data_IF_022036899986
#
_entry.id   IF_022036899986
#
_cell.length_a   1.000
_cell.length_b   1.000
_cell.length_c   1.000
_cell.angle_alpha   90.00
_cell.angle_beta   90.00
_cell.angle_gamma   90.00
#
_symmetry.space_group_name_H-M   'P 1'
#
loop_
_entity.id
_entity.type
_entity.pdbx_description
1 polymer ?
#
# COMPACT_ATOMS: atom_id res chain seq x y z
N UNK A 1 15.77 -9.23 20.89
CA UNK A 1 14.79 -8.13 20.44
C UNK A 1 15.46 -6.98 19.88
N UNK A 2 14.72 -6.29 18.76
CA UNK A 2 15.18 -5.04 18.36
C UNK A 2 14.89 -3.94 19.40
N UNK A 3 15.96 -3.34 19.57
CA UNK A 3 15.45 -2.17 20.24
C UNK A 3 14.69 -1.00 20.02
N UNK A 4 13.68 -0.69 21.03
CA UNK A 4 12.98 0.25 20.58
C UNK A 4 13.36 1.46 20.15
N UNK A 5 13.19 2.14 19.11
CA UNK A 5 13.30 3.24 18.41
C UNK A 5 13.53 4.47 19.93
N UNK A 6 14.48 4.54 20.40
CA UNK A 6 14.65 5.69 21.26
C UNK A 6 14.16 7.13 21.51
N UNK A 7 13.69 7.86 21.46
CA UNK A 7 13.12 9.07 21.45
C UNK A 7 14.67 9.94 21.21
N UNK A 8 14.90 11.10 20.56
CA UNK A 8 16.16 12.14 20.69
C UNK A 8 15.19 12.90 21.83
N UNK A 9 16.18 13.54 22.02
CA UNK A 9 16.47 14.80 22.85
C UNK A 9 15.43 15.65 22.28
N UNK A 10 15.37 16.29 21.71
CA UNK A 10 14.41 17.13 20.84
C UNK A 10 12.86 16.45 21.14
N UNK A 11 12.63 15.05 20.89
CA UNK A 11 11.65 14.51 20.35
C UNK A 11 11.22 14.59 21.89
N UNK A 12 11.72 14.45 22.89
CA UNK A 12 11.46 14.05 24.46
C UNK A 12 10.56 15.48 24.95
N UNK A 13 11.53 16.70 24.67
CA UNK A 13 11.04 17.97 24.99
C UNK A 13 9.70 18.54 24.23
N UNK A 14 9.44 18.33 22.87
CA UNK A 14 8.38 18.39 22.24
C UNK A 14 7.32 17.73 22.85
N UNK A 15 7.49 15.79 23.42
CA UNK A 15 6.42 15.33 24.06
C UNK A 15 6.32 15.84 25.16
N UNK A 16 6.91 16.23 26.47
CA UNK A 16 6.46 17.40 27.38
C UNK A 16 5.82 18.39 27.23
N UNK A 17 6.61 19.15 26.24
CA UNK A 17 5.56 20.32 25.74
C UNK A 17 4.10 20.24 25.37
N UNK A 18 4.19 19.35 24.68
CA UNK A 18 2.33 18.90 24.52
C UNK A 18 2.11 18.24 25.25
N UNK A 19 2.50 17.61 26.05
CA UNK A 19 2.09 16.89 27.69
C UNK A 19 1.40 18.32 28.52
N UNK A 20 2.27 18.91 28.81
CA UNK A 20 1.97 20.62 29.48
C UNK A 20 1.14 20.73 28.76
N UNK A 21 0.67 21.20 27.52
CA UNK A 21 -0.31 21.69 26.86
C UNK A 21 -1.90 21.41 26.95
N UNK A 22 -1.49 20.09 26.71
CA UNK A 22 -3.04 19.22 27.51
C UNK A 22 -3.61 19.10 28.39
N UNK A 23 -2.29 19.37 29.73
CA UNK A 23 -2.65 19.45 30.98
C UNK A 23 -3.18 20.49 31.50
N UNK A 24 -2.54 21.68 30.67
CA UNK A 24 -3.21 23.22 31.15
C UNK A 24 -4.30 23.12 30.51
N UNK A 25 -5.61 22.12 29.62
CA UNK A 25 -6.43 22.69 28.92
C UNK A 25 -7.39 22.31 29.76
N UNK A 26 -8.58 23.44 30.13
CA UNK A 26 -9.48 23.12 31.65
C UNK A 26 -10.50 22.79 30.77
N UNK A 27 -10.81 23.55 29.19
CA UNK A 27 -11.82 23.08 28.43
C UNK A 27 -12.51 21.45 28.20
N UNK A 28 -13.10 21.46 27.84
CA UNK A 28 -13.22 19.96 27.14
C UNK A 28 -13.57 19.91 25.43
N UNK A 29 -13.71 21.35 25.49
CA UNK A 29 -14.66 21.54 23.69
C UNK A 29 -12.74 21.65 23.35
N UNK A 30 -12.21 22.15 24.21
CA UNK A 30 -11.02 22.29 23.20
C UNK A 30 -10.26 20.82 23.20
N UNK A 31 -9.87 20.15 24.73
CA UNK A 31 -9.26 19.09 24.62
C UNK A 31 -10.09 18.17 23.74
N UNK A 32 -11.36 18.09 23.55
CA UNK A 32 -12.06 17.48 22.07
C UNK A 32 -11.47 17.74 21.02
N UNK A 33 -11.15 18.98 20.67
CA UNK A 33 -10.56 19.30 19.54
C UNK A 33 -8.97 18.77 19.58
N UNK A 34 -8.45 19.16 20.26
CA UNK A 34 -7.06 18.69 20.08
C UNK A 34 -7.00 16.73 20.20
N UNK A 35 -8.12 16.24 20.56
CA UNK A 35 -7.85 14.67 20.57
C UNK A 35 -8.20 14.39 18.61
N UNK A 36 -9.28 15.38 18.25
CA UNK A 36 -9.77 15.05 17.30
C UNK A 36 -8.41 15.25 15.73
N UNK A 37 -8.11 16.71 16.18
CA UNK A 37 -6.71 16.61 15.40
C UNK A 37 -5.95 15.70 15.48
N UNK A 38 -5.22 14.80 17.04
CA UNK A 38 -4.05 14.04 17.34
C UNK A 38 -4.74 12.88 16.74
N UNK A 39 -6.21 12.52 16.69
CA UNK A 39 -6.15 11.01 15.91
C UNK A 39 -6.45 11.05 14.06
N UNK A 40 -6.15 12.24 13.77
CA UNK A 40 -6.24 12.45 12.27
C UNK A 40 -4.54 12.90 11.68
N UNK A 41 -3.75 12.86 12.63
CA UNK A 41 -2.19 13.08 12.36
C UNK A 41 -1.85 12.02 12.80
N UNK A 42 -2.40 10.77 13.60
CA UNK A 42 -1.64 9.51 13.55
C UNK A 42 -2.23 8.68 12.23
N UNK A 43 -3.43 9.30 11.73
CA UNK A 43 -4.14 8.24 10.61
C UNK A 43 -3.49 8.65 9.64
N UNK A 44 -2.97 9.79 9.38
CA UNK A 44 -2.31 10.11 7.86
C UNK A 44 -0.98 10.00 8.34
N UNK A 45 0.08 9.52 9.40
CA UNK A 45 1.03 9.19 9.82
C UNK A 45 1.54 7.07 8.90
N UNK A 46 0.43 6.79 9.61
CA UNK A 46 -0.26 5.21 9.41
C UNK A 46 0.04 5.10 7.91
N UNK A 47 -0.79 6.03 7.31
CA UNK A 47 -1.27 6.06 5.82
C UNK A 47 0.25 6.27 5.02
N UNK A 48 1.06 7.27 5.41
CA UNK A 48 2.01 8.09 5.20
C UNK A 48 3.33 6.32 4.87
N UNK A 49 3.13 6.22 6.32
CA UNK A 49 3.94 4.76 6.87
C UNK A 49 4.20 3.61 5.89
N UNK A 50 2.41 3.21 5.88
CA UNK A 50 2.29 2.39 4.65
C UNK A 50 2.32 2.66 3.50
N UNK A 51 2.37 3.76 3.01
CA UNK A 51 2.61 3.89 1.45
C UNK A 51 4.31 3.91 1.27
N UNK A 52 5.02 4.48 1.90
CA UNK A 52 6.75 4.35 2.25
C UNK A 52 7.04 2.49 1.80
N UNK A 53 6.32 2.15 3.51
CA UNK A 53 7.07 0.66 3.41
C UNK A 53 6.16 0.16 1.68
N UNK A 54 5.18 0.16 0.86
CA UNK A 54 4.91 -0.44 -0.38
C UNK A 54 6.03 -0.03 -1.52
N UNK A 55 6.08 1.44 -0.90
CA UNK A 55 7.39 1.70 -2.37
C UNK A 55 8.54 1.00 -2.19
N UNK A 56 8.70 0.76 -1.08
CA UNK A 56 10.40 0.21 -0.34
C UNK A 56 10.16 -0.99 -0.80
N UNK A 57 9.44 -1.85 -0.38
CA UNK A 57 9.85 -3.24 -0.51
C UNK A 57 9.18 -3.85 -2.09
N UNK A 58 9.36 -2.81 -2.76
CA UNK A 58 8.53 -2.70 -4.40
C UNK A 58 7.16 -3.45 -3.96
N UNK A 59 6.52 -3.00 -4.63
CA UNK A 59 5.05 -3.79 -5.14
C UNK A 59 5.21 -4.99 -5.47
N UNK A 60 4.89 -6.36 -5.28
CA UNK A 60 5.22 -7.65 -5.40
C UNK A 60 4.76 -7.83 -7.07
N UNK A 61 5.61 -7.64 -7.70
CA UNK A 61 5.81 -8.22 -9.67
C UNK A 61 4.88 -9.08 -9.48
N UNK A 62 3.55 -7.86 -10.39
CA UNK A 62 2.45 -8.48 -10.75
C UNK A 62 3.00 -9.55 -11.88
N UNK A 63 3.52 -10.35 -11.53
CA UNK A 63 3.28 -12.03 -11.64
C UNK A 63 1.84 -12.29 -11.96
N UNK A 64 1.37 -11.77 -13.39
CA UNK A 64 -0.10 -12.37 -13.29
C UNK A 64 -0.63 -11.33 -14.92
N UNK A 65 -0.08 -10.45 -15.41
CA UNK A 65 -0.50 -10.28 -16.38
C UNK A 65 0.27 -10.39 -18.05
N UNK A 66 1.18 -11.44 -17.99
CA UNK A 66 2.17 -11.77 -18.91
C UNK A 66 1.38 -13.87 -19.34
N UNK A 67 0.35 -13.89 -18.64
CA UNK A 67 -0.40 -15.01 -19.46
C UNK A 67 -1.39 -14.42 -20.27
N UNK A 68 -1.67 -13.90 -20.81
CA UNK A 68 -2.05 -13.10 -22.25
C UNK A 68 -1.53 -14.02 -23.52
N UNK A 69 -2.36 -15.41 -23.30
CA UNK A 69 -2.04 -16.75 -23.94
C UNK A 69 -1.54 -16.43 -25.25
N UNK A 70 -0.79 -16.64 -25.68
CA UNK A 70 -0.05 -17.01 -27.41
C UNK A 70 -1.26 -17.05 -27.84
N UNK A 71 -2.35 -16.62 -28.49
CA UNK A 71 -3.69 -16.30 -29.45
C UNK A 71 -3.25 -17.42 -30.62
N UNK A 72 -1.80 -17.49 -31.10
CA UNK A 72 -1.57 -17.79 -32.25
C UNK A 72 -1.11 -19.28 -32.04
N UNK A 73 -0.47 -19.40 -30.97
CA UNK A 73 -0.03 -20.92 -30.38
C UNK A 73 -1.16 -22.06 -30.63
N UNK A 74 -2.51 -21.63 -30.28
CA UNK A 74 -3.70 -22.38 -30.30
C UNK A 74 -4.47 -22.57 -31.93
N UNK A 75 -4.07 -21.60 -32.22
CA UNK A 75 -4.33 -22.11 -34.27
C UNK A 75 -3.43 -22.71 -34.90
N UNK A 76 -2.11 -23.06 -34.64
CA UNK A 76 -1.27 -24.02 -35.10
C UNK A 76 -1.94 -25.55 -34.64
N UNK A 77 -2.58 -25.54 -33.87
CA UNK A 77 -2.72 -26.98 -33.36
C UNK A 77 -4.31 -27.13 -33.56
N UNK A 78 -4.90 -26.70 -34.53
CA UNK A 78 -5.80 -27.25 -34.92
C UNK A 78 -5.86 -28.25 -36.09
N UNK A 79 -6.67 -29.56 -35.34
CA UNK A 79 -5.97 -30.95 -36.35
C UNK A 79 -7.14 -30.32 -38.08
N UNK A 80 -6.52 -30.84 -39.01
CA UNK A 80 -6.90 -30.17 -40.57
C UNK A 80 -8.01 -31.24 -40.07
N UNK A 81 -9.19 -31.09 -40.65
CA UNK A 81 -10.69 -31.05 -40.60
C UNK A 81 -10.88 -31.20 -42.37
N UNK A 82 -10.53 -32.08 -42.92
CA UNK A 82 -11.56 -32.77 -44.24
C UNK A 82 -11.48 -31.98 -45.54
N UNK A 83 -11.16 -32.81 -46.41
CA UNK A 83 -11.74 -33.51 -47.67
C UNK A 83 -11.91 -32.55 -48.42
N UNK A 84 -12.12 -32.67 -49.85
CA UNK A 84 -12.98 -32.34 -51.00
C UNK A 84 -12.04 -31.81 -52.02
N UNK A 85 -11.84 -31.79 -53.39
CA UNK A 85 -12.12 -33.16 -54.31
C UNK A 85 -11.08 -33.34 -55.48
N UNK A 86 -10.58 -34.07 -55.84
CA UNK A 86 -11.60 -34.20 -57.58
C UNK A 86 -10.89 -33.48 -58.33
N UNK A 87 -10.60 -33.04 -59.17
CA UNK A 87 -10.48 -32.35 -60.63
C UNK A 87 -9.29 -32.91 -61.41
N UNK A 88 -9.29 -34.44 -62.38
CA UNK A 88 -9.15 -34.05 -63.98
C UNK A 88 -8.26 -33.61 -64.29
N UNK A 89 -7.46 -34.37 -64.61
CA UNK A 89 -6.81 -34.85 -66.40
C UNK A 89 -6.74 -36.36 -67.00
#
# INVERSE_FOLDING_TARGET
MSEPLALSLGQKFELERMTRAIDATGDPQVLRGLAKQLLQAWQSQKAATQWVMRQQLGAPARFGAELTMDAGLLDALRPDSGKGGMDVL
#
